data_IF_594578326277
#
_entry.id   IF_594578326277
#
_cell.length_a   1.000
_cell.length_b   1.000
_cell.length_c   1.000
_cell.angle_alpha   90.00
_cell.angle_beta   90.00
_cell.angle_gamma   90.00
#
_symmetry.space_group_name_H-M   'P 1'
#
loop_
_entity.id
_entity.type
_entity.pdbx_description
1 polymer ?
#
# COMPACT_ATOMS: atom_id res chain seq x y z
N UNK A 1 -37.12 -35.11 -6.61
CA UNK A 1 -36.15 -34.76 -7.49
C UNK A 1 -36.04 -32.80 -8.03
N UNK A 2 -35.46 -32.25 -6.93
CA UNK A 2 -35.44 -31.00 -6.64
C UNK A 2 -33.65 -30.62 -7.09
N UNK A 3 -33.01 -30.98 -7.36
CA UNK A 3 -31.71 -31.15 -7.42
C UNK A 3 -31.34 -30.22 -9.12
N UNK A 4 -31.68 -30.49 -10.19
CA UNK A 4 -31.23 -29.92 -11.09
C UNK A 4 -31.35 -28.50 -11.34
N UNK A 5 -32.51 -27.75 -11.61
CA UNK A 5 -32.96 -27.01 -11.70
C UNK A 5 -32.28 -25.37 -11.62
N UNK A 6 -31.21 -25.37 -9.91
CA UNK A 6 -30.75 -24.64 -9.48
C UNK A 6 -29.01 -24.19 -10.27
N UNK A 7 -28.66 -25.67 -10.88
CA UNK A 7 -27.33 -25.71 -11.46
C UNK A 7 -27.41 -24.85 -12.56
N UNK A 8 -27.99 -24.58 -13.87
CA UNK A 8 -28.32 -23.64 -14.67
C UNK A 8 -28.30 -22.00 -13.86
N UNK A 9 -28.98 -22.06 -13.05
CA UNK A 9 -29.68 -20.63 -12.75
C UNK A 9 -28.17 -19.73 -12.09
N UNK A 10 -27.23 -20.68 -11.15
CA UNK A 10 -26.56 -20.42 -11.06
C UNK A 10 -25.34 -20.26 -11.94
N UNK A 11 -25.19 -20.71 -12.65
CA UNK A 11 -24.15 -20.56 -14.09
C UNK A 11 -24.27 -18.98 -14.83
N UNK A 12 -26.04 -18.72 -14.58
CA UNK A 12 -26.58 -17.62 -15.28
C UNK A 12 -26.23 -16.36 -13.91
N UNK A 13 -26.32 -16.73 -12.90
CA UNK A 13 -26.07 -15.28 -12.45
C UNK A 13 -24.28 -15.38 -12.09
N UNK A 14 -23.50 -16.57 -11.98
CA UNK A 14 -22.36 -16.36 -12.03
C UNK A 14 -21.54 -15.94 -13.41
N UNK A 15 -22.22 -15.71 -14.41
CA UNK A 15 -22.39 -14.62 -15.60
C UNK A 15 -22.54 -13.41 -15.75
N UNK A 16 -23.15 -12.81 -15.03
CA UNK A 16 -23.75 -11.02 -14.66
C UNK A 16 -22.33 -10.64 -14.52
N UNK A 17 -21.59 -11.36 -13.44
CA UNK A 17 -20.61 -10.18 -12.58
C UNK A 17 -19.42 -11.03 -12.57
N UNK A 18 -18.28 -9.81 -13.06
CA UNK A 18 -16.87 -10.28 -12.85
C UNK A 18 -15.95 -9.42 -11.70
N UNK A 19 -15.08 -10.29 -11.29
CA UNK A 19 -13.94 -9.02 -10.53
C UNK A 19 -13.54 -7.79 -10.96
N UNK A 20 -13.78 -6.71 -10.36
CA UNK A 20 -13.43 -5.53 -10.98
C UNK A 20 -11.64 -5.94 -11.14
N UNK A 21 -11.22 -5.62 -12.38
CA UNK A 21 -9.68 -5.65 -12.68
C UNK A 21 -8.98 -4.63 -12.34
N UNK A 22 -9.74 -3.33 -11.92
CA UNK A 22 -8.95 -2.14 -11.15
C UNK A 22 -8.53 -2.24 -9.90
N UNK A 23 -9.58 -3.06 -9.02
CA UNK A 23 -9.30 -3.51 -7.32
C UNK A 23 -8.70 -5.10 -7.18
N UNK A 24 -9.00 -5.97 -8.09
CA UNK A 24 -8.33 -7.13 -8.00
C UNK A 24 -9.90 -7.66 -6.79
N UNK A 25 -11.17 -6.95 -7.14
CA UNK A 25 -11.68 -7.68 -6.30
C UNK A 25 -12.40 -7.35 -5.23
N UNK A 26 -11.43 -6.02 -4.13
CA UNK A 26 -11.87 -5.88 -3.42
C UNK A 26 -12.61 -5.01 -2.64
N UNK A 27 -12.74 -3.81 -4.01
CA UNK A 27 -13.75 -2.64 -3.58
C UNK A 27 -12.87 -1.39 -3.46
N UNK A 28 -11.66 -1.37 -2.77
CA UNK A 28 -10.91 -0.47 -2.21
C UNK A 28 -9.41 -0.61 -3.73
N UNK A 29 -8.80 0.47 -3.24
CA UNK A 29 -7.18 1.12 -3.89
C UNK A 29 -7.04 1.95 -3.19
N UNK A 30 -5.53 1.37 -2.94
CA UNK A 30 -4.45 1.69 -2.08
C UNK A 30 -4.43 3.13 -2.76
N UNK A 31 -4.80 4.58 -1.86
CA UNK A 31 -4.34 5.83 -2.61
C UNK A 31 -2.93 5.91 -2.85
N UNK A 32 -2.59 6.86 -3.63
CA UNK A 32 -1.09 7.06 -4.10
C UNK A 32 -0.30 7.17 -3.73
N UNK A 33 -0.29 8.56 -2.95
CA UNK A 33 0.29 9.27 -1.92
C UNK A 33 0.66 7.90 -0.33
N UNK A 34 -0.38 6.84 -0.12
CA UNK A 34 0.19 5.59 0.38
C UNK A 34 0.72 4.85 0.04
N UNK A 35 1.12 4.41 -1.33
CA UNK A 35 1.91 3.60 -2.09
C UNK A 35 2.97 4.27 -2.21
N UNK A 36 3.37 5.99 -2.14
CA UNK A 36 4.73 6.21 -2.62
C UNK A 36 4.80 6.05 -1.15
N UNK A 37 4.21 6.75 0.33
CA UNK A 37 5.04 6.28 1.44
C UNK A 37 5.29 4.92 2.07
N UNK A 38 4.77 3.81 1.62
CA UNK A 38 5.25 2.34 1.52
C UNK A 38 6.48 2.12 1.08
N UNK A 39 6.46 2.70 -0.53
CA UNK A 39 7.84 2.68 -0.97
C UNK A 39 8.82 3.43 -0.66
N UNK A 40 8.81 4.41 -0.09
CA UNK A 40 9.71 5.08 0.56
C UNK A 40 10.31 4.64 2.04
N UNK A 41 9.35 3.94 2.51
CA UNK A 41 9.78 3.14 3.54
C UNK A 41 10.24 1.87 3.90
N UNK A 42 10.06 0.99 2.80
CA UNK A 42 10.57 0.07 2.39
C UNK A 42 12.49 0.29 2.29
N UNK A 43 12.45 1.26 0.77
CA UNK A 43 13.77 1.87 0.57
C UNK A 43 14.84 2.01 2.30
N UNK A 44 14.20 2.74 3.29
CA UNK A 44 14.81 3.10 4.45
C UNK A 44 15.04 2.29 5.31
N UNK A 45 14.19 1.33 5.61
CA UNK A 45 14.15 -0.23 5.83
C UNK A 45 15.61 -0.87 5.33
N UNK A 46 15.88 -0.96 4.44
CA UNK A 46 16.53 -1.57 3.24
C UNK A 46 17.95 -0.91 3.47
N UNK A 47 17.96 0.12 3.62
CA UNK A 47 19.35 1.51 3.75
C UNK A 47 19.46 1.39 5.02
N UNK A 48 18.71 1.41 6.27
CA UNK A 48 19.35 1.21 7.59
C UNK A 48 19.89 -0.35 7.75
N UNK A 49 19.19 -1.27 7.66
CA UNK A 49 19.73 -2.40 7.52
C UNK A 49 21.14 -2.86 6.94
N UNK A 50 21.49 -1.67 5.27
CA UNK A 50 22.51 -2.05 5.27
C UNK A 50 23.71 -1.85 5.94
N UNK A 51 23.19 0.07 6.13
CA UNK A 51 24.09 0.23 6.83
C UNK A 51 24.72 -0.17 8.37
N UNK A 52 24.06 -1.32 9.21
CA UNK A 52 23.74 -1.56 10.19
C UNK A 52 25.16 -2.81 9.88
N UNK A 53 25.06 -3.52 9.32
CA UNK A 53 25.72 -4.88 8.60
C UNK A 53 27.00 -3.90 7.99
N UNK A 54 27.05 -2.39 7.79
CA UNK A 54 28.65 -2.30 7.47
C UNK A 54 28.88 -1.79 8.52
N UNK A 55 28.99 -1.09 9.67
CA UNK A 55 28.91 -0.87 11.18
C UNK A 55 29.51 -2.19 11.93
N UNK A 56 28.93 -2.80 11.62
CA UNK A 56 29.02 -4.16 12.21
C UNK A 56 30.49 -5.14 11.82
N UNK A 57 30.54 -4.58 10.37
CA UNK A 57 31.93 -5.21 9.77
C UNK A 57 32.89 -3.97 9.66
N UNK A 58 32.43 -2.95 10.36
CA UNK A 58 34.08 -1.67 10.71
C UNK A 58 34.79 -2.68 11.99
N UNK A 59 36.05 -2.94 11.20
CA UNK A 59 36.68 -3.32 12.23
C UNK A 59 37.20 -2.20 13.71
N UNK A 60 36.95 -2.94 14.57
CA UNK A 60 36.84 -2.44 16.02
C UNK A 60 38.09 -1.18 16.11
N UNK A 61 37.70 0.12 16.41
CA UNK A 61 38.77 0.77 16.49
C UNK A 61 39.13 0.18 17.54
N UNK A 62 41.04 0.01 17.79
CA UNK A 62 41.69 -0.90 19.16
C UNK A 62 41.71 0.39 19.77
N UNK A 63 41.31 0.21 21.40
CA UNK A 63 41.25 0.92 22.38
C UNK A 63 42.44 1.44 23.06
N UNK A 64 42.93 2.77 21.69
CA UNK A 64 44.66 3.16 22.63
C UNK A 64 44.26 4.57 22.56
N UNK A 65 44.36 4.85 23.96
CA UNK A 65 45.13 6.01 24.35
C UNK A 65 44.60 7.56 24.27
N UNK A 66 43.89 7.98 25.35
CA UNK A 66 44.11 9.73 25.83
C UNK A 66 45.34 9.98 25.56
N UNK A 67 45.46 11.17 25.04
CA UNK A 67 46.05 12.37 26.22
C UNK A 67 45.43 13.37 26.13
N UNK A 68 45.04 13.86 27.27
CA UNK A 68 44.08 14.91 27.50
C UNK A 68 44.91 16.23 27.31
N UNK A 69 43.67 17.09 26.08
CA UNK A 69 43.97 18.51 26.18
C UNK A 69 42.78 19.16 25.75
N UNK A 70 42.42 20.13 26.65
CA UNK A 70 41.43 21.10 27.02
C UNK A 70 41.51 22.13 25.66
N UNK A 71 40.98 22.53 24.93
CA UNK A 71 41.01 23.05 23.67
C UNK A 71 39.39 23.45 22.87
N UNK A 72 39.05 24.31 22.77
CA UNK A 72 37.83 24.78 22.29
C UNK A 72 36.94 24.39 21.53
N UNK A 73 35.25 23.82 22.33
CA UNK A 73 34.52 23.98 21.03
C UNK A 73 34.80 23.61 19.64
N UNK A 74 35.24 22.31 19.09
CA UNK A 74 35.24 22.21 17.79
C UNK A 74 34.11 21.74 16.74
N UNK A 75 33.84 22.27 15.44
CA UNK A 75 32.81 22.23 14.89
C UNK A 75 31.95 20.71 14.83
N UNK A 76 30.60 21.19 14.71
CA UNK A 76 29.64 20.15 15.23
C UNK A 76 29.95 19.24 14.25
N UNK A 77 30.27 17.62 15.22
CA UNK A 77 30.79 16.70 14.68
C UNK A 77 29.40 15.79 13.31
N UNK A 78 29.75 15.77 12.66
CA UNK A 78 29.25 15.13 11.43
C UNK A 78 28.64 14.12 11.86
N UNK A 79 27.37 13.98 11.54
CA UNK A 79 26.07 13.01 11.85
C UNK A 79 26.60 11.59 11.48
N UNK A 80 26.57 10.85 12.25
CA UNK A 80 27.31 9.24 11.85
C UNK A 80 26.25 9.31 10.75
N UNK A 81 26.26 7.66 9.78
CA UNK A 81 25.73 7.48 8.88
C UNK A 81 24.40 6.98 9.20
N UNK A 82 24.28 6.05 10.50
CA UNK A 82 23.61 5.80 11.42
C UNK A 82 22.54 6.79 11.85
N UNK A 83 22.97 8.18 12.62
CA UNK A 83 22.57 9.41 13.38
C UNK A 83 21.19 10.02 11.91
N UNK A 84 22.23 10.11 11.13
CA UNK A 84 21.18 10.31 9.80
C UNK A 84 20.58 9.83 9.11
N UNK A 85 20.26 8.45 9.31
CA UNK A 85 19.44 7.13 9.02
C UNK A 85 18.03 7.57 9.83
N UNK A 86 18.33 7.46 11.22
CA UNK A 86 17.68 7.54 12.16
C UNK A 86 16.90 9.25 12.21
N UNK A 87 17.25 10.02 11.69
CA UNK A 87 16.72 11.09 11.49
C UNK A 87 16.00 11.18 10.47
N UNK A 88 16.07 10.54 9.60
CA UNK A 88 15.85 10.20 7.87
C UNK A 88 14.57 9.69 8.05
N UNK A 89 14.43 8.50 8.86
CA UNK A 89 13.36 7.60 9.44
C UNK A 89 12.15 8.41 10.24
N UNK A 90 12.69 8.99 11.89
CA UNK A 90 11.62 9.78 12.21
C UNK A 90 11.12 11.28 11.52
N UNK A 91 12.01 11.71 10.14
CA UNK A 91 11.42 12.62 9.81
C UNK A 91 9.96 11.84 8.58
N UNK A 92 10.13 10.33 8.32
CA UNK A 92 9.39 10.00 7.04
C UNK A 92 8.08 9.45 7.18
N UNK A 93 8.39 9.23 8.82
CA UNK A 93 7.10 8.66 10.30
C UNK A 93 6.35 10.09 10.28
N UNK A 94 6.96 11.15 10.76
CA UNK A 94 6.63 12.73 10.84
C UNK A 94 5.51 13.09 9.21
N UNK A 95 6.06 12.27 7.90
CA UNK A 95 5.76 13.16 7.03
C UNK A 95 4.47 11.85 6.44
N UNK A 96 3.90 11.26 6.95
CA UNK A 96 2.89 9.88 7.37
C UNK A 96 1.52 10.63 6.54
N UNK A 97 1.44 9.80 5.12
CA UNK A 97 -0.39 10.68 4.97
C UNK A 97 -1.42 10.61 5.99
N UNK A 98 -1.99 11.92 5.44
CA UNK A 98 -3.29 12.06 6.19
C UNK A 98 -4.41 11.87 5.61
N UNK A 99 -5.58 10.67 6.59
CA UNK A 99 -6.62 10.31 5.60
C UNK A 99 -6.39 8.61 5.57
N UNK A 100 -7.11 7.62 5.00
CA UNK A 100 -7.33 6.77 4.80
C UNK A 100 -6.52 6.44 3.69
N UNK A 101 -5.91 4.76 3.93
CA UNK A 101 -5.06 4.55 2.67
C UNK A 101 -5.44 3.48 1.85
N UNK A 102 -6.81 3.56 2.07
CA UNK A 102 -7.50 2.79 0.93
C UNK A 102 -8.35 4.04 0.68
N UNK A 103 -9.14 4.05 -0.86
CA UNK A 103 -10.30 4.77 -1.24
C UNK A 103 -10.86 3.86 -2.03
N UNK A 104 -12.60 4.42 -1.70
CA UNK A 104 -13.13 3.39 -3.08
C UNK A 104 -12.94 3.27 -4.56
N UNK A 105 -12.56 2.34 -5.40
CA UNK A 105 -12.57 2.11 -6.13
C UNK A 105 -13.83 2.08 -7.42
N UNK A 106 -13.26 3.94 -8.17
CA UNK A 106 -14.12 4.59 -8.75
C UNK A 106 -14.99 3.43 -9.89
N UNK A 107 -13.92 2.56 -10.37
CA UNK A 107 -14.08 1.10 -11.29
C UNK A 107 -15.95 1.03 -11.26
N UNK A 108 -15.36 0.30 -9.82
CA UNK A 108 -17.03 -0.82 -9.04
C UNK A 108 -17.63 -0.01 -8.12
N UNK A 109 -17.39 1.00 -7.84
CA UNK A 109 -17.98 2.14 -6.83
C UNK A 109 -17.81 0.94 -5.50
N UNK A 110 -16.47 0.62 -5.26
CA UNK A 110 -16.56 -0.49 -3.83
C UNK A 110 -17.36 -1.34 -3.56
N UNK A 111 -18.07 -1.75 -4.99
CA UNK A 111 -18.69 -3.36 -4.96
C UNK A 111 -17.63 -4.41 -5.00
N UNK A 112 -16.63 -4.15 -5.29
CA UNK A 112 -15.74 -5.61 -6.23
C UNK A 112 -15.80 -5.96 -7.35
N UNK A 113 -17.26 -5.97 -8.04
CA UNK A 113 -17.49 -6.62 -9.10
C UNK A 113 -18.30 -5.08 -9.80
N UNK A 114 -17.86 -5.95 -11.33
CA UNK A 114 -18.52 -4.64 -12.51
C UNK A 114 -19.45 -6.14 -13.37
N UNK A 115 -20.93 -5.47 -13.38
CA UNK A 115 -21.30 -6.15 -14.81
C UNK A 115 -20.56 -6.27 -15.87
N UNK A 116 -20.71 -7.90 -16.59
CA UNK A 116 -20.35 -8.01 -17.69
C UNK A 116 -21.21 -7.80 -18.87
N UNK A 117 -21.13 -8.34 -19.95
CA UNK A 117 -21.65 -7.70 -21.22
C UNK A 117 -22.98 -7.98 -20.96
N UNK A 118 -23.26 -9.56 -20.71
CA UNK A 118 -24.68 -10.10 -20.10
C UNK A 118 -25.50 -9.51 -19.48
N UNK A 119 -24.60 -9.37 -18.06
CA UNK A 119 -24.74 -8.65 -16.85
C UNK A 119 -25.58 -7.15 -17.17
N UNK A 120 -25.24 -6.29 -17.97
CA UNK A 120 -25.28 -5.25 -18.71
C UNK A 120 -26.59 -5.30 -19.39
N UNK A 121 -27.13 -6.23 -19.94
CA UNK A 121 -27.76 -6.69 -20.93
C UNK A 121 -29.52 -6.92 -20.25
N UNK A 122 -29.22 -7.58 -19.19
CA UNK A 122 -30.03 -8.17 -17.81
C UNK A 122 -29.99 -6.69 -17.38
N UNK A 123 -29.56 -5.86 -17.15
CA UNK A 123 -29.94 -4.78 -15.90
C UNK A 123 -30.38 -3.99 -17.01
N UNK A 124 -30.21 -3.24 -18.68
CA UNK A 124 -31.29 -2.83 -19.10
C UNK A 124 -32.71 -3.58 -19.69
N UNK A 125 -32.69 -4.91 -19.57
CA UNK A 125 -33.83 -5.36 -19.78
C UNK A 125 -35.15 -4.63 -18.42
N UNK A 126 -34.39 -5.00 -17.32
CA UNK A 126 -35.15 -4.86 -16.01
C UNK A 126 -35.39 -3.50 -16.05
N UNK A 127 -34.55 -2.07 -16.43
CA UNK A 127 -34.77 -0.97 -15.85
C UNK A 127 -35.65 -0.33 -17.41
N UNK A 128 -35.83 -1.16 -18.32
CA UNK A 128 -36.99 -1.14 -19.36
C UNK A 128 -38.31 -1.55 -19.16
N UNK A 129 -38.33 -2.07 -18.05
CA UNK A 129 -39.32 -3.02 -17.35
C UNK A 129 -39.83 -2.27 -15.85
N UNK A 130 -38.85 -1.29 -15.71
CA UNK A 130 -39.43 -0.43 -14.38
C UNK A 130 -38.89 -0.98 -12.98
N UNK A 131 -38.30 -2.36 -12.91
CA UNK A 131 -37.66 -2.98 -12.29
C UNK A 131 -36.88 -2.18 -11.81
N UNK A 132 -35.73 -1.79 -12.48
CA UNK A 132 -34.30 -0.98 -11.71
C UNK A 132 -34.45 0.83 -12.58
N UNK A 133 -34.24 1.77 -11.44
CA UNK A 133 -34.51 3.15 -11.55
C UNK A 133 -32.77 3.11 -11.59
N UNK A 134 -32.27 3.59 -13.04
CA UNK A 134 -30.44 4.24 -13.20
C UNK A 134 -29.81 5.56 -12.00
N UNK A 135 -29.20 5.42 -11.68
CA UNK A 135 -28.37 6.02 -10.24
C UNK A 135 -27.24 6.37 -10.55
#
# INVERSE_FOLDING_TARGET
>A
MTGDAAEPWARFLAALETGCGTCGGTGGVVREEWRAWHRQADELVRVAQAARRAADMAPEKAPHQEPVTLGPAGPAAEPSIVAAIDRAIDDHMRARPQGPEEEMCGACRGSGVVLTPTGRRLAEILARHGFVRDR
#
